data_IF_159060349694
#
_entry.id   IF_159060349694
#
_cell.length_a   1.000
_cell.length_b   1.000
_cell.length_c   1.000
_cell.angle_alpha   90.00
_cell.angle_beta   90.00
_cell.angle_gamma   90.00
#
_symmetry.space_group_name_H-M   'P 1'
#
loop_
_entity.id
_entity.type
_entity.pdbx_description
1 polymer ?
#
# COMPACT_ATOMS: atom_id res chain seq x y z
N UNK A 1 12.35 -13.13 23.19
CA UNK A 1 12.69 -13.09 22.10
C UNK A 1 12.53 -11.33 21.23
N UNK A 2 13.27 -10.81 20.29
CA UNK A 2 13.08 -9.19 19.62
C UNK A 2 13.06 -9.68 18.38
N UNK A 3 12.10 -9.15 17.53
CA UNK A 3 11.46 -9.11 15.72
C UNK A 3 11.52 -7.43 15.53
N UNK A 4 12.32 -7.30 14.58
CA UNK A 4 12.02 -6.06 13.76
C UNK A 4 10.75 -6.22 12.45
N UNK A 5 9.62 -5.10 12.58
CA UNK A 5 8.61 -5.78 11.76
C UNK A 5 8.47 -3.83 10.95
N UNK A 6 8.34 -4.55 9.55
CA UNK A 6 8.37 -3.18 8.52
C UNK A 6 7.99 -4.27 6.99
N UNK A 7 7.26 -3.85 6.32
CA UNK A 7 6.25 -3.76 4.98
C UNK A 7 6.28 -2.63 4.19
N UNK A 8 5.27 -3.09 3.11
CA UNK A 8 5.32 -1.87 1.96
C UNK A 8 6.36 -1.29 1.47
N UNK A 9 7.60 -1.80 0.95
CA UNK A 9 8.50 -0.98 0.72
C UNK A 9 8.74 -0.94 -0.56
N UNK A 10 7.72 -1.12 -1.66
CA UNK A 10 7.37 -1.04 -2.99
C UNK A 10 8.83 -0.28 -3.54
N UNK A 11 9.30 -1.34 -3.45
CA UNK A 11 10.69 -1.29 -4.29
C UNK A 11 10.57 -1.25 -5.65
N UNK A 12 11.02 -0.06 -6.32
CA UNK A 12 11.13 0.45 -7.51
C UNK A 12 9.90 1.25 -7.90
N UNK A 13 9.19 1.60 -6.88
CA UNK A 13 8.31 3.05 -7.02
C UNK A 13 8.37 4.01 -7.65
N UNK A 14 7.38 5.13 -8.07
CA UNK A 14 7.99 6.52 -9.22
C UNK A 14 6.75 7.29 -8.06
N UNK A 15 7.09 8.19 -8.01
CA UNK A 15 6.06 9.42 -7.31
C UNK A 15 6.33 10.38 -8.84
N UNK A 16 4.65 9.72 -9.09
CA UNK A 16 4.60 10.54 -10.17
C UNK A 16 5.94 9.80 -11.45
N UNK A 17 6.50 10.82 -12.05
CA UNK A 17 7.79 10.55 -13.06
C UNK A 17 9.04 10.20 -12.50
N UNK A 18 9.39 10.43 -11.04
CA UNK A 18 10.11 10.70 -10.40
C UNK A 18 11.12 9.16 -9.97
N UNK A 19 12.03 8.73 -10.47
CA UNK A 19 12.29 7.62 -9.23
C UNK A 19 13.00 7.28 -8.02
N UNK A 20 12.26 6.74 -7.35
CA UNK A 20 12.31 6.65 -5.77
C UNK A 20 13.81 5.76 -4.85
N UNK A 21 14.33 5.17 -6.39
CA UNK A 21 15.59 4.17 -5.97
C UNK A 21 16.77 4.80 -5.23
N UNK A 22 16.83 6.36 -5.14
CA UNK A 22 17.92 6.73 -4.09
C UNK A 22 17.00 6.34 -2.46
N UNK A 23 16.02 6.82 -2.42
CA UNK A 23 15.25 7.02 -1.30
C UNK A 23 14.81 5.72 -0.93
N UNK A 24 14.68 4.52 -1.23
CA UNK A 24 14.67 2.92 -0.77
C UNK A 24 15.88 2.45 -0.69
N UNK A 25 17.02 3.08 -1.52
CA UNK A 25 18.71 2.57 -1.23
C UNK A 25 19.16 2.56 0.30
N UNK A 26 18.58 4.31 0.50
CA UNK A 26 19.12 5.40 1.66
C UNK A 26 18.14 4.42 2.99
N UNK A 27 16.70 3.96 2.52
CA UNK A 27 16.03 3.44 3.69
C UNK A 27 17.17 1.82 4.12
N UNK A 28 17.08 1.40 3.23
CA UNK A 28 17.48 -0.07 3.50
C UNK A 28 18.76 -0.14 4.20
N UNK A 29 19.83 0.75 3.64
CA UNK A 29 21.34 0.84 4.44
C UNK A 29 20.45 1.72 5.53
N UNK A 30 19.82 3.09 6.77
CA UNK A 30 19.75 2.81 7.22
C UNK A 30 18.75 1.40 8.21
N UNK A 31 18.05 0.84 7.63
CA UNK A 31 17.65 -0.08 8.10
C UNK A 31 18.43 -1.57 8.39
N UNK A 32 19.47 -1.48 7.97
CA UNK A 32 20.90 -2.49 8.05
C UNK A 32 21.19 -1.79 9.41
N UNK A 33 21.84 -0.44 9.52
CA UNK A 33 22.65 0.23 10.67
C UNK A 33 21.44 -0.25 12.11
N UNK A 34 19.94 0.08 12.09
CA UNK A 34 19.01 -0.52 13.12
C UNK A 34 19.00 -2.54 13.38
N UNK A 35 19.22 -2.91 12.52
CA UNK A 35 19.12 -4.25 12.88
C UNK A 35 20.85 -4.59 13.60
N UNK A 36 21.73 -3.43 12.94
CA UNK A 36 23.26 -3.70 13.87
C UNK A 36 23.15 -3.78 15.16
N UNK A 37 22.44 -2.60 15.40
CA UNK A 37 22.06 -2.02 16.95
C UNK A 37 21.14 -2.64 17.74
N UNK A 38 19.88 -2.95 16.91
CA UNK A 38 19.02 -3.80 17.98
C UNK A 38 19.04 -5.09 17.86
N UNK A 39 19.75 -5.61 17.23
CA UNK A 39 20.59 -7.21 17.00
C UNK A 39 19.04 -8.08 17.08
N UNK A 40 17.98 -8.15 16.42
CA UNK A 40 16.98 -8.65 16.68
C UNK A 40 17.06 -10.43 16.08
N UNK A 41 15.86 -11.32 16.97
CA UNK A 41 15.91 -12.55 16.70
C UNK A 41 15.78 -12.84 15.13
N UNK A 42 14.92 -11.86 14.61
CA UNK A 42 14.09 -12.22 13.48
C UNK A 42 13.71 -10.61 12.60
N UNK A 43 13.67 -10.62 11.39
CA UNK A 43 12.96 -9.31 10.58
C UNK A 43 11.75 -10.27 9.87
N UNK A 44 10.88 -9.53 10.28
CA UNK A 44 9.73 -9.17 9.49
C UNK A 44 9.12 -8.37 8.37
N UNK A 45 9.38 -8.65 6.93
CA UNK A 45 8.70 -7.82 6.22
C UNK A 45 7.35 -8.21 5.91
N UNK A 46 6.59 -7.60 5.89
CA UNK A 46 4.82 -7.85 5.78
C UNK A 46 4.51 -7.19 4.33
N UNK A 47 4.74 -7.81 3.35
CA UNK A 47 4.13 -7.82 2.06
C UNK A 47 4.51 -6.45 1.67
N UNK A 48 4.22 -6.41 0.24
CA UNK A 48 4.67 -5.36 -0.60
C UNK A 48 5.77 -4.82 -0.73
N UNK A 49 6.76 -5.68 -1.17
CA UNK A 49 8.16 -5.40 -1.44
C UNK A 49 8.52 -5.18 -2.07
N UNK A 50 7.79 -5.20 -3.20
CA UNK A 50 8.20 -4.45 -5.12
C UNK A 50 6.42 -3.85 -5.01
N UNK A 51 7.08 -2.88 -5.98
CA UNK A 51 5.83 -1.74 -6.19
C UNK A 51 4.81 -2.27 -7.41
N UNK A 52 5.18 -3.48 -8.03
CA UNK A 52 4.51 -3.79 -9.23
C UNK A 52 4.59 -5.53 -9.52
N UNK A 53 4.21 -5.83 -10.05
CA UNK A 53 3.97 -7.40 -10.05
C UNK A 53 5.26 -8.07 -11.38
N UNK A 54 6.10 -6.84 -11.81
CA UNK A 54 6.75 -7.18 -13.08
C UNK A 54 7.92 -6.68 -12.39
N UNK A 55 8.83 -6.44 -11.20
CA UNK A 55 9.75 -5.74 -10.89
C UNK A 55 11.11 -5.14 -11.52
N UNK A 56 11.95 -4.06 -11.83
CA UNK A 56 13.31 -3.86 -12.47
C UNK A 56 13.91 -4.56 -11.80
N UNK A 57 14.75 -4.62 -13.15
CA UNK A 57 16.16 -5.53 -12.20
C UNK A 57 16.91 -4.74 -11.27
N UNK A 58 16.68 -3.51 -11.55
CA UNK A 58 17.46 -2.63 -9.94
C UNK A 58 17.01 -2.65 -9.11
N UNK A 59 15.36 -2.79 -8.90
CA UNK A 59 14.39 -3.22 -7.33
C UNK A 59 14.61 -4.72 -7.11
N UNK A 60 14.87 -5.28 -8.06
CA UNK A 60 15.34 -6.91 -7.61
C UNK A 60 16.61 -6.97 -6.78
N UNK A 61 18.01 -6.24 -7.59
CA UNK A 61 19.18 -5.80 -7.22
C UNK A 61 19.10 -5.36 -5.59
N UNK A 62 18.20 -4.47 -5.39
CA UNK A 62 18.30 -3.66 -3.77
C UNK A 62 17.60 -4.94 -3.11
N UNK A 63 16.30 -5.54 -3.52
CA UNK A 63 16.13 -6.58 -2.39
C UNK A 63 17.13 -7.63 -1.97
N UNK A 64 17.84 -8.16 -2.66
CA UNK A 64 18.52 -9.56 -2.81
C UNK A 64 20.04 -8.93 -2.26
N UNK A 65 20.52 -7.70 -2.66
CA UNK A 65 21.76 -7.47 -1.48
C UNK A 65 21.08 -6.72 -0.18
N UNK A 66 19.99 -6.35 -0.35
CA UNK A 66 19.81 -6.02 1.19
C UNK A 66 19.26 -7.53 2.01
N UNK A 67 18.96 -8.71 1.60
CA UNK A 67 18.40 -9.50 2.15
C UNK A 67 19.29 -10.39 2.60
N UNK A 68 20.88 -10.76 1.81
CA UNK A 68 21.89 -10.79 1.90
C UNK A 68 22.84 -10.54 3.06
N UNK A 69 22.89 -9.01 2.90
CA UNK A 69 23.57 -8.08 3.80
C UNK A 69 22.92 -8.16 5.39
N UNK A 70 21.79 -8.31 5.20
CA UNK A 70 20.91 -8.43 6.52
C UNK A 70 21.16 -9.60 7.64
N UNK A 71 21.36 -10.45 6.68
CA UNK A 71 22.13 -11.84 7.59
C UNK A 71 23.47 -11.88 7.60
N UNK A 72 24.35 -11.37 6.78
CA UNK A 72 25.83 -11.63 7.03
C UNK A 72 26.68 -10.48 7.32
N UNK A 73 25.84 -9.41 6.99
CA UNK A 73 26.86 -7.98 7.86
C UNK A 73 26.15 -7.31 8.95
N UNK A 74 24.65 -7.50 8.55
CA UNK A 74 23.86 -7.16 10.00
C UNK A 74 23.48 -7.95 11.25
N UNK A 75 24.05 -9.44 11.04
CA UNK A 75 23.71 -9.83 11.27
C UNK A 75 22.57 -10.87 12.30
N UNK A 76 21.11 -10.72 11.46
CA UNK A 76 20.14 -10.71 11.53
C UNK A 76 19.99 -12.57 11.28
N UNK A 77 19.33 -13.53 12.36
CA UNK A 77 19.69 -14.57 11.85
C UNK A 77 18.66 -15.55 11.14
N UNK A 78 17.38 -14.83 10.62
CA UNK A 78 16.23 -15.00 10.16
C UNK A 78 15.78 -13.50 10.02
N UNK A 79 15.50 -13.67 8.13
CA UNK A 79 14.30 -12.46 7.64
C UNK A 79 13.51 -13.57 6.75
N UNK A 80 12.23 -12.95 6.90
CA UNK A 80 10.78 -14.31 6.81
C UNK A 80 10.29 -12.53 6.19
N UNK A 81 9.43 -12.92 4.63
CA UNK A 81 9.28 -12.41 4.35
C UNK A 81 7.95 -13.13 3.89
N UNK A 82 6.70 -11.99 3.40
CA UNK A 82 5.62 -12.56 2.92
C UNK A 82 5.48 -11.80 1.72
N UNK A 83 4.62 -12.18 0.58
CA UNK A 83 4.06 -11.51 -0.33
C UNK A 83 3.15 -10.71 -0.07
N UNK A 84 2.88 -8.83 -0.70
CA UNK A 84 1.87 -8.77 -0.48
C UNK A 84 1.02 -8.92 -1.95
N UNK A 85 -0.39 -7.69 -1.82
CA UNK A 85 -0.90 -7.85 -3.39
C UNK A 85 -0.21 -7.11 -4.48
N UNK A 86 0.53 -6.05 -4.27
CA UNK A 86 1.88 -5.79 -5.39
C UNK A 86 2.70 -6.82 -6.11
N UNK A 87 3.22 -7.62 -4.64
CA UNK A 87 4.08 -8.65 -5.54
C UNK A 87 3.39 -10.17 -6.08
N UNK A 88 4.24 -10.38 -7.31
CA UNK A 88 4.28 -11.40 -8.08
C UNK A 88 4.39 -12.48 -7.28
N UNK A 89 3.86 -13.62 -7.05
CA UNK A 89 4.23 -14.92 -6.37
C UNK A 89 5.51 -15.31 -7.05
N UNK A 90 5.24 -15.50 -8.43
CA UNK A 90 6.52 -15.54 -9.18
C UNK A 90 7.95 -15.26 -9.24
N UNK A 91 7.92 -13.91 -9.06
CA UNK A 91 9.23 -13.16 -8.93
C UNK A 91 9.63 -12.65 -7.61
N UNK A 92 9.11 -12.63 -6.50
CA UNK A 92 9.15 -12.66 -5.43
C UNK A 92 9.88 -14.21 -5.06
N UNK A 93 8.90 -15.48 -5.43
CA UNK A 93 9.56 -16.75 -5.03
C UNK A 93 10.84 -16.97 -6.23
N UNK A 94 10.70 -16.32 -6.65
CA UNK A 94 11.89 -16.70 -8.05
C UNK A 94 13.33 -17.52 -7.20
N UNK A 95 13.78 -16.30 -6.06
CA UNK A 95 15.16 -16.66 -5.23
C UNK A 95 15.00 -17.30 -4.21
N UNK A 96 13.59 -17.90 -3.80
CA UNK A 96 13.53 -18.18 -2.48
C UNK A 96 14.53 -19.62 -2.31
N UNK A 97 14.73 -20.75 -3.15
CA UNK A 97 15.45 -21.69 -2.56
C UNK A 97 17.41 -21.39 -2.15
N UNK A 98 18.01 -20.35 -2.92
CA UNK A 98 18.89 -19.69 -2.69
C UNK A 98 18.98 -19.03 -1.03
N UNK A 99 17.43 -17.85 -1.00
CA UNK A 99 17.64 -16.87 -0.10
C UNK A 99 17.61 -17.97 1.23
N UNK A 100 16.82 -18.94 1.33
CA UNK A 100 16.40 -20.15 1.81
C UNK A 100 17.64 -20.49 2.59
N UNK A 101 18.38 -21.19 1.69
CA UNK A 101 20.25 -21.50 2.29
C UNK A 101 20.73 -20.77 2.74
N UNK A 102 20.83 -19.08 2.95
CA UNK A 102 20.87 -18.37 3.87
C UNK A 102 20.31 -17.86 5.24
N UNK A 103 19.03 -18.32 5.37
CA UNK A 103 18.01 -18.16 6.79
C UNK A 103 17.01 -17.11 6.67
N UNK A 104 16.96 -16.75 5.13
CA UNK A 104 15.96 -16.56 4.77
C UNK A 104 14.92 -17.41 4.77
N UNK A 105 13.52 -16.74 5.20
CA UNK A 105 12.07 -17.58 4.88
C UNK A 105 10.99 -16.65 3.58
N UNK A 106 11.21 -16.82 2.61
CA UNK A 106 9.77 -16.49 1.56
C UNK A 106 9.11 -16.95 1.50
N UNK A 107 7.70 -16.40 1.78
CA UNK A 107 6.06 -17.27 1.69
C UNK A 107 5.75 -15.94 0.51
N UNK A 108 5.97 -16.41 -0.85
CA UNK A 108 5.29 -15.55 -1.95
C UNK A 108 3.63 -15.01 -2.24
N UNK A 109 3.25 -16.68 -1.89
CA UNK A 109 1.62 -16.62 -2.30
C UNK A 109 1.42 -17.56 -0.61
N UNK A 110 -0.50 -17.41 -0.37
CA UNK A 110 -1.13 -18.69 0.07
C UNK A 110 -0.94 -20.26 -0.26
N UNK A 111 -0.23 -21.40 0.68
CA UNK A 111 0.11 -22.46 0.51
C UNK A 111 -1.16 -23.65 0.54
N UNK A 112 -1.58 -24.60 0.03
CA UNK A 112 -2.37 -25.93 0.29
C UNK A 112 -2.14 -26.39 1.78
N UNK A 113 -0.53 -26.83 1.46
CA UNK A 113 0.23 -27.16 2.99
C UNK A 113 0.04 -25.71 3.78
N UNK A 114 -0.12 -25.47 5.01
CA UNK A 114 -0.38 -24.21 5.56
C UNK A 114 0.73 -24.57 6.59
N UNK A 115 1.33 -25.37 6.82
CA UNK A 115 2.64 -25.87 7.52
C UNK A 115 3.97 -24.91 6.99
N UNK A 116 3.93 -25.17 5.48
CA UNK A 116 4.90 -24.15 5.03
C UNK A 116 4.73 -22.62 5.28
N UNK A 117 3.77 -22.36 5.24
CA UNK A 117 3.76 -20.61 6.20
C UNK A 117 4.50 -20.55 7.36
N UNK A 118 4.51 -21.58 8.35
CA UNK A 118 5.34 -21.63 9.36
C UNK A 118 6.39 -21.68 9.37
N UNK A 119 7.23 -20.24 10.23
CA UNK A 119 8.55 -20.74 10.31
C UNK A 119 8.96 -20.55 11.69
N UNK A 120 9.72 -21.19 12.40
CA UNK A 120 9.96 -21.53 13.57
C UNK A 120 11.28 -20.89 13.66
N UNK A 121 11.75 -19.77 14.27
CA UNK A 121 13.04 -19.51 15.19
C UNK A 121 13.36 -20.02 16.29
N UNK A 122 14.25 -20.72 15.86
CA UNK A 122 15.35 -22.34 17.12
C UNK A 122 15.87 -21.69 18.27
N UNK A 123 16.07 -21.72 19.72
CA UNK A 123 17.24 -21.29 19.88
C UNK A 123 17.57 -22.84 21.32
N UNK A 124 18.33 -23.27 21.21
CA UNK A 124 18.70 -24.61 21.91
C UNK A 124 18.03 -26.06 21.28
N UNK A 125 17.59 -25.97 20.11
CA UNK A 125 17.01 -26.80 19.08
C UNK A 125 15.69 -27.28 19.62
N UNK A 126 15.01 -26.33 20.33
CA UNK A 126 13.43 -25.45 20.40
C UNK A 126 13.00 -24.56 19.86
N UNK A 127 11.69 -24.49 19.13
CA UNK A 127 11.47 -23.00 19.01
C UNK A 127 11.20 -22.35 20.30
N UNK A 128 11.42 -21.15 20.07
CA UNK A 128 11.17 -20.04 20.70
C UNK A 128 10.84 -18.90 20.34
N UNK A 129 9.98 -18.84 19.27
CA UNK A 129 9.51 -17.81 18.42
C UNK A 129 8.60 -18.68 17.50
N UNK A 130 7.27 -18.96 16.81
CA UNK A 130 6.53 -19.21 15.95
C UNK A 130 5.99 -18.08 15.01
N UNK A 131 6.25 -17.69 13.91
CA UNK A 131 5.55 -17.29 13.00
C UNK A 131 4.88 -17.73 12.08
N UNK A 132 3.51 -17.67 12.29
CA UNK A 132 2.49 -17.74 10.55
C UNK A 132 2.69 -17.02 10.18
N UNK A 133 3.09 -17.07 9.27
CA UNK A 133 3.77 -16.14 7.80
C UNK A 133 2.78 -16.15 6.87
N UNK A 134 1.76 -15.59 7.10
CA UNK A 134 0.34 -15.45 6.29
C UNK A 134 0.57 -14.46 4.96
N UNK A 135 0.90 -14.24 3.72
CA UNK A 135 0.89 -13.43 2.72
C UNK A 135 -0.55 -12.74 2.31
N UNK A 136 -0.21 -11.78 1.28
CA UNK A 136 -1.53 -11.86 0.52
C UNK A 136 -2.54 -12.97 -0.05
N UNK A 137 -3.67 -13.18 0.12
CA UNK A 137 -4.67 -13.85 -0.74
C UNK A 137 -5.62 -13.55 -1.23
N UNK A 138 -5.59 -14.13 -2.60
CA UNK A 138 -6.46 -13.78 -3.36
C UNK A 138 -7.91 -14.09 -3.25
N UNK A 139 -8.71 -13.45 -3.68
CA UNK A 139 -10.17 -13.57 -3.43
C UNK A 139 -10.88 -14.59 -3.78
N UNK A 140 -10.62 -14.90 -4.95
CA UNK A 140 -10.92 -16.25 -5.32
C UNK A 140 -10.52 -17.35 -4.87
N UNK A 141 -9.47 -17.62 -4.44
CA UNK A 141 -8.82 -18.72 -3.40
C UNK A 141 -9.60 -18.30 -1.84
N UNK A 142 -9.48 -17.27 -1.44
CA UNK A 142 -10.55 -16.98 -0.09
C UNK A 142 -12.01 -17.65 -0.14
N UNK A 143 -12.67 -17.27 -1.41
CA UNK A 143 -13.91 -17.72 -1.80
C UNK A 143 -14.23 -19.45 -1.66
N UNK A 144 -13.19 -19.75 -2.20
CA UNK A 144 -12.92 -21.16 -2.77
C UNK A 144 -12.91 -22.08 -1.43
N UNK A 145 -12.03 -21.27 -0.69
CA UNK A 145 -11.95 -22.21 0.86
C UNK A 145 -13.11 -22.02 1.63
N UNK A 146 -13.84 -20.86 1.26
CA UNK A 146 -15.31 -21.08 2.18
C UNK A 146 -16.22 -21.49 1.95
N UNK A 147 -16.25 -21.43 0.17
CA UNK A 147 -17.45 -22.40 -0.36
C UNK A 147 -17.86 -23.66 -0.13
N UNK A 148 -16.76 -24.41 0.36
CA UNK A 148 -16.58 -25.60 1.03
C UNK A 148 -17.42 -26.13 2.04
N UNK A 149 -17.95 -24.83 2.70
CA UNK A 149 -18.44 -25.27 4.14
C UNK A 149 -20.14 -24.42 3.86
N UNK A 150 -20.20 -23.46 2.86
CA UNK A 150 -21.73 -22.78 2.75
C UNK A 150 -21.51 -22.30 1.37
N UNK A 151 -22.27 -22.95 0.37
CA UNK A 151 -22.13 -22.14 -1.37
C UNK A 151 -23.17 -21.16 -1.19
N UNK A 152 -24.07 -20.64 -0.65
CA UNK A 152 -25.48 -19.88 -0.26
C UNK A 152 -24.60 -18.35 -0.08
N UNK A 153 -23.89 -18.44 0.69
CA UNK A 153 -23.30 -17.18 1.16
C UNK A 153 -22.96 -16.15 -0.02
N UNK A 154 -23.02 -14.43 0.09
CA UNK A 154 -22.75 -13.61 -0.81
C UNK A 154 -20.78 -13.99 -1.03
N UNK A 155 -20.42 -13.15 -1.97
CA UNK A 155 -18.87 -13.74 -2.20
C UNK A 155 -18.14 -13.16 -1.03
N UNK A 156 -18.11 -11.33 -0.67
CA UNK A 156 -17.69 -11.21 0.21
C UNK A 156 -17.69 -11.48 1.26
N UNK A 157 -18.61 -12.26 1.97
CA UNK A 157 -18.70 -12.73 3.16
C UNK A 157 -18.05 -14.06 3.24
N UNK A 158 -17.58 -14.79 2.11
CA UNK A 158 -17.18 -16.49 1.82
C UNK A 158 -15.87 -15.71 1.41
N UNK A 159 -15.22 -14.32 0.74
CA UNK A 159 -14.06 -14.07 1.34
C UNK A 159 -13.61 -13.42 2.59
N UNK A 160 -14.30 -12.70 3.11
CA UNK A 160 -14.18 -12.52 4.71
C UNK A 160 -13.83 -13.75 5.62
N UNK A 161 -14.82 -14.63 5.44
CA UNK A 161 -15.03 -15.79 6.09
C UNK A 161 -13.46 -16.68 5.61
N UNK A 162 -13.08 -17.16 4.65
CA UNK A 162 -12.24 -17.40 4.05
C UNK A 162 -10.35 -17.17 4.56
N UNK A 163 -10.14 -15.90 4.54
CA UNK A 163 -9.14 -15.54 5.14
C UNK A 163 -9.27 -15.80 6.50
N UNK A 164 -10.29 -15.20 7.80
CA UNK A 164 -10.40 -15.88 8.87
C UNK A 164 -9.95 -17.62 9.23
N UNK A 165 -10.42 -18.58 8.59
CA UNK A 165 -10.30 -19.76 8.28
C UNK A 165 -8.65 -20.46 7.73
N UNK A 166 -8.04 -19.70 7.06
CA UNK A 166 -6.73 -19.22 6.42
C UNK A 166 -6.03 -19.07 7.75
N UNK A 167 -5.46 -17.90 8.21
CA UNK A 167 -5.65 -17.29 9.42
C UNK A 167 -5.48 -18.18 10.34
N UNK A 168 -6.53 -19.17 10.94
CA UNK A 168 -6.71 -19.72 12.06
C UNK A 168 -6.05 -21.16 11.90
N UNK A 169 -6.15 -21.63 10.42
CA UNK A 169 -5.42 -22.67 9.84
C UNK A 169 -3.54 -22.60 10.05
N UNK A 170 -3.42 -21.44 9.49
CA UNK A 170 -1.99 -21.50 9.74
C UNK A 170 -1.43 -21.39 11.07
N UNK A 171 -2.44 -20.08 11.84
CA UNK A 171 -2.05 -19.89 13.21
C UNK A 171 -2.04 -21.58 14.37
N UNK A 172 -3.11 -22.24 13.96
CA UNK A 172 -3.30 -23.67 14.58
C UNK A 172 -2.19 -24.62 14.63
N UNK A 173 -1.32 -24.49 13.26
CA UNK A 173 -0.46 -25.69 12.82
C UNK A 173 0.84 -24.55 13.42
N UNK A 174 1.46 -23.86 13.47
CA UNK A 174 2.41 -22.71 14.50
C UNK A 174 2.16 -23.23 15.63
N UNK A 175 0.88 -23.11 15.96
CA UNK A 175 0.84 -23.45 17.79
C UNK A 175 1.41 -24.98 18.03
N UNK A 176 0.69 -25.91 17.10
CA UNK A 176 0.96 -27.44 17.44
C UNK A 176 2.71 -27.83 17.73
N UNK A 177 3.53 -27.27 16.95
CA UNK A 177 4.60 -26.94 17.12
C UNK A 177 5.67 -26.23 17.98
N UNK A 178 4.99 -24.30 17.71
CA UNK A 178 5.69 -23.82 18.78
C UNK A 178 5.49 -24.36 20.86
N UNK A 179 4.69 -24.99 20.78
CA UNK A 179 4.97 -25.48 22.05
C UNK A 179 4.43 -24.46 23.40
N UNK A 180 4.90 -23.66 23.88
CA UNK A 180 4.74 -22.57 24.77
C UNK A 180 4.96 -21.13 24.36
N UNK A 181 6.04 -21.57 22.89
CA UNK A 181 6.72 -20.02 22.57
C UNK A 181 5.44 -19.26 22.39
N UNK A 182 6.12 -17.85 21.83
CA UNK A 182 5.36 -17.09 21.42
C UNK A 182 4.51 -17.23 20.08
N UNK A 183 3.71 -17.03 19.53
CA UNK A 183 3.15 -17.26 17.94
C UNK A 183 2.97 -15.53 17.46
N UNK A 184 3.74 -14.98 16.64
CA UNK A 184 3.33 -14.20 15.78
C UNK A 184 2.92 -14.26 14.98
N UNK A 185 1.50 -13.44 13.52
CA UNK A 185 1.09 -13.71 12.94
C UNK A 185 1.54 -12.65 12.27
N UNK A 186 1.90 -12.25 10.75
CA UNK A 186 2.16 -11.63 9.49
C UNK A 186 1.04 -11.80 8.40
N UNK A 187 0.44 -10.69 8.49
CA UNK A 187 -0.61 -10.69 7.48
C UNK A 187 -0.81 -9.64 5.89
N UNK A 188 -1.12 -9.09 5.24
CA UNK A 188 -1.63 -8.50 4.06
C UNK A 188 -2.65 -8.12 3.55
N UNK A 189 -3.72 -7.30 4.43
CA UNK A 189 -5.25 -6.94 4.20
C UNK A 189 -5.04 -6.06 5.07
N UNK A 190 -6.89 -5.35 4.74
CA UNK A 190 -7.39 -4.46 5.58
C UNK A 190 -7.98 -5.15 6.78
N UNK A 191 -8.02 -4.58 7.75
CA UNK A 191 -8.71 -5.20 9.07
C UNK A 191 -9.71 -4.15 9.55
N UNK A 192 -10.75 -4.59 10.20
CA UNK A 192 -11.46 -3.11 10.54
C UNK A 192 -11.04 -2.92 11.88
N UNK A 193 -11.23 -1.49 12.28
CA UNK A 193 -11.02 -0.87 13.26
C UNK A 193 -9.55 0.07 12.98
N UNK A 194 -9.21 -0.10 11.78
CA UNK A 194 -8.25 0.66 10.98
C UNK A 194 -8.57 1.86 10.15
N UNK A 195 -7.53 2.47 9.97
CA UNK A 195 -8.13 4.03 9.10
C UNK A 195 -7.71 4.13 8.36
N UNK A 196 -8.48 4.01 6.82
CA UNK A 196 -8.19 4.35 5.65
C UNK A 196 -7.36 5.85 5.80
N UNK A 197 -6.00 5.77 5.12
CA UNK A 197 -5.37 7.18 4.42
C UNK A 197 -6.84 7.84 3.18
N UNK A 198 -6.72 8.93 3.09
CA UNK A 198 -7.30 9.55 1.91
C UNK A 198 -6.80 9.20 0.59
N UNK A 199 -5.84 8.82 0.47
CA UNK A 199 -5.01 8.06 -0.04
C UNK A 199 -5.61 7.13 -1.36
N UNK A 200 -5.95 5.99 0.08
CA UNK A 200 -6.93 4.75 -0.68
C UNK A 200 -7.95 5.57 -1.55
N UNK A 201 -8.83 6.64 -0.75
CA UNK A 201 -10.01 7.21 -2.10
C UNK A 201 -9.47 8.20 -3.29
N UNK A 202 -8.54 8.40 -3.05
CA UNK A 202 -7.95 9.07 -4.45
C UNK A 202 -7.32 8.69 -5.34
N UNK A 203 -6.54 7.39 -5.24
CA UNK A 203 -6.42 6.25 -5.97
C UNK A 203 -7.77 5.27 -6.53
N UNK A 204 -8.91 5.49 -5.95
CA UNK A 204 -10.09 4.66 -6.06
C UNK A 204 -10.62 5.54 -6.68
N UNK A 205 -10.36 6.98 -6.84
CA UNK A 205 -11.38 7.61 -7.71
C UNK A 205 -11.03 7.63 -9.53
N UNK A 206 -10.25 6.83 -9.39
CA UNK A 206 -9.25 6.88 -11.30
C UNK A 206 -10.00 5.21 -11.48
N UNK A 207 -9.87 4.82 -10.34
CA UNK A 207 -10.14 3.25 -10.81
C UNK A 207 -11.69 2.48 -10.38
N UNK A 208 -12.48 1.78 -10.33
CA UNK A 208 -13.91 1.37 -10.16
C UNK A 208 -13.75 1.44 -8.75
N UNK A 209 -14.99 2.04 -8.24
CA UNK A 209 -15.79 1.20 -6.77
C UNK A 209 -14.96 0.04 -6.60
N UNK A 210 -14.93 -1.01 -6.99
CA UNK A 210 -14.92 -2.48 -6.80
C UNK A 210 -13.47 -2.95 -7.26
N UNK A 211 -12.00 -1.63 -7.28
CA UNK A 211 -11.14 -2.35 -7.14
C UNK A 211 -10.53 -1.49 -5.62
N UNK A 212 -10.96 -1.34 -4.87
CA UNK A 212 -10.31 -1.24 -3.56
C UNK A 212 -9.28 -2.24 -3.50
N UNK A 213 -7.65 -2.10 -3.42
CA UNK A 213 -6.43 -2.57 -3.72
C UNK A 213 -7.50 -4.37 -2.94
N UNK A 214 -7.39 -5.24 -3.95
CA UNK A 214 -7.93 -6.67 -4.00
C UNK A 214 -9.49 -6.93 -3.18
N UNK A 215 -10.27 -5.78 -3.52
CA UNK A 215 -11.86 -6.43 -3.75
C UNK A 215 -12.36 -6.81 -1.89
N UNK A 216 -11.42 -7.11 -1.28
CA UNK A 216 -12.02 -7.14 0.40
C UNK A 216 -12.21 -5.86 1.07
N UNK A 217 -13.42 -5.52 1.51
CA UNK A 217 -13.99 -4.95 2.11
C UNK A 217 -13.33 -4.97 3.43
N UNK A 218 -13.28 -4.56 4.77
CA UNK A 218 -12.21 -5.44 5.46
C UNK A 218 -12.66 -5.86 6.30
N UNK A 219 -11.98 -7.22 6.86
CA UNK A 219 -11.96 -8.13 7.32
C UNK A 219 -11.76 -7.91 9.08
N UNK A 220 -13.23 -8.62 9.75
CA UNK A 220 -13.41 -8.15 11.46
C UNK A 220 -12.31 -8.65 12.12
N UNK A 221 -11.59 -7.89 12.65
CA UNK A 221 -10.24 -8.13 13.88
C UNK A 221 -10.64 -9.39 14.75
N UNK A 222 -11.46 -8.98 15.24
CA UNK A 222 -12.01 -10.36 16.16
C UNK A 222 -12.54 -11.68 15.22
N UNK A 223 -12.59 -12.28 14.15
CA UNK A 223 -12.11 -12.99 14.07
C UNK A 223 -11.12 -13.50 13.42
N UNK A 224 -10.18 -12.79 13.64
CA UNK A 224 -8.78 -13.73 13.39
C UNK A 224 -8.86 -14.15 14.85
N UNK A 225 -7.63 -15.32 14.75
CA UNK A 225 -7.01 -16.48 15.80
C UNK A 225 -6.33 -15.41 16.82
N UNK A 226 -6.13 -15.08 17.65
CA UNK A 226 -5.69 -14.51 18.92
C UNK A 226 -4.28 -14.87 18.79
N UNK A 227 -3.28 -13.80 18.69
CA UNK A 227 -2.21 -14.27 18.53
C UNK A 227 -1.19 -13.21 19.80
N UNK A 228 0.65 -13.19 19.84
CA UNK A 228 0.98 -12.82 21.07
C UNK A 228 1.32 -11.54 19.85
N UNK A 229 1.66 -11.23 18.34
CA UNK A 229 1.70 -10.14 17.98
C UNK A 229 1.22 -10.29 16.81
N UNK A 230 0.38 -9.04 16.13
CA UNK A 230 -0.14 -9.22 14.94
C UNK A 230 0.77 -8.35 14.00
N UNK A 231 1.63 -8.65 13.16
CA UNK A 231 2.37 -7.67 12.21
C UNK A 231 1.94 -7.70 10.41
N UNK A 232 1.24 -6.88 10.31
CA UNK A 232 0.34 -6.27 9.35
C UNK A 232 0.99 -5.08 8.29
N UNK A 233 1.61 -5.27 6.79
CA UNK A 233 1.49 -4.65 5.84
C UNK A 233 -0.32 -4.27 5.46
N UNK A 234 0.18 -3.57 3.92
CA UNK A 234 -0.98 -2.93 2.93
C UNK A 234 -1.55 -1.45 3.36
N UNK A 235 -1.18 -0.95 4.48
CA UNK A 235 -1.99 0.22 4.89
C UNK A 235 -0.61 1.09 5.45
N UNK A 236 -0.38 2.01 4.28
CA UNK A 236 0.96 2.62 4.48
C UNK A 236 1.24 3.88 5.25
N UNK A 237 -0.05 4.24 6.16
CA UNK A 237 -0.12 4.91 7.21
C UNK A 237 0.30 4.18 8.66
N UNK A 238 1.30 4.17 9.25
CA UNK A 238 1.33 3.67 10.78
C UNK A 238 0.73 3.82 11.39
N UNK A 239 0.11 2.24 11.77
CA UNK A 239 -1.18 2.73 13.27
C UNK A 239 -1.63 1.23 13.84
N UNK A 240 -2.52 1.22 15.11
CA UNK A 240 -2.99 0.50 15.95
C UNK A 240 -4.34 -0.37 15.14
N UNK A 241 -4.60 -1.34 14.94
CA UNK A 241 -5.48 -1.65 15.08
C UNK A 241 -6.80 -2.16 16.01
N UNK A 242 -7.69 -1.03 15.97
CA UNK A 242 -8.96 -1.24 17.36
C UNK A 242 -7.64 -0.75 18.23
N UNK A 243 -7.04 -0.10 18.63
CA UNK A 243 -6.61 0.84 19.61
C UNK A 243 -5.12 -0.20 19.94
N UNK A 244 -4.78 -1.22 19.98
CA UNK A 244 -3.82 -2.50 20.42
C UNK A 244 -2.54 -2.33 20.15
N UNK A 245 -2.07 -2.23 20.81
CA UNK A 245 -0.71 -2.37 20.80
C UNK A 245 0.66 -3.48 20.15
N UNK A 246 -0.31 -4.87 20.30
CA UNK A 246 0.25 -5.92 19.91
C UNK A 246 -0.55 -5.93 18.81
N UNK A 247 -1.18 -5.28 17.82
CA UNK A 247 -1.53 -5.19 16.28
C UNK A 247 -1.71 -4.01 15.43
N UNK A 248 -0.82 -4.23 14.51
CA UNK A 248 -0.03 -3.01 14.10
C UNK A 248 0.46 -2.89 12.52
N UNK A 249 -0.48 -1.83 11.86
CA UNK A 249 0.47 -2.14 10.81
C UNK A 249 2.04 -0.87 10.66
N UNK A 250 2.81 -1.20 10.19
CA UNK A 250 3.75 -0.85 10.46
C UNK A 250 4.20 0.28 9.09
N UNK A 251 3.14 0.57 8.02
CA UNK A 251 3.45 1.59 7.50
C UNK A 251 4.18 1.57 6.24
N UNK A 252 4.13 2.18 5.11
CA UNK A 252 5.49 2.22 4.04
C UNK A 252 6.68 2.57 5.03
N UNK A 253 7.76 2.37 4.72
CA UNK A 253 9.23 3.19 4.88
C UNK A 253 9.53 4.73 4.33
N UNK A 254 8.75 4.82 3.42
CA UNK A 254 9.28 6.22 2.82
C UNK A 254 7.15 6.93 2.32
N UNK A 255 6.88 7.74 2.27
CA UNK A 255 5.94 7.90 1.86
C UNK A 255 5.54 8.04 0.37
N UNK A 256 4.09 6.95 -0.09
CA UNK A 256 4.36 6.93 -1.30
C UNK A 256 3.30 7.71 -2.39
N UNK A 257 2.46 8.99 -1.53
CA UNK A 257 1.83 10.11 -2.30
C UNK A 257 2.20 11.58 -1.36
N UNK A 258 1.73 12.75 -2.12
CA UNK A 258 1.58 13.77 -1.21
C UNK A 258 0.30 13.43 0.14
N UNK A 259 -0.47 12.90 -0.28
CA UNK A 259 -1.33 12.72 0.81
C UNK A 259 -0.50 12.18 2.33
N UNK A 260 0.03 11.83 1.84
CA UNK A 260 1.38 11.29 3.42
C UNK A 260 2.33 12.33 4.31
N UNK A 261 2.10 13.95 3.37
CA UNK A 261 2.97 14.97 4.02
C UNK A 261 2.87 15.09 5.34
N UNK A 262 3.86 15.22 6.07
CA UNK A 262 3.70 14.90 7.86
C UNK A 262 2.94 13.89 8.16
N UNK A 263 2.50 12.51 7.38
CA UNK A 263 2.97 11.33 8.32
C UNK A 263 4.37 10.53 8.99
N UNK A 264 4.33 10.36 10.08
CA UNK A 264 5.58 10.04 10.67
C UNK A 264 6.02 8.26 10.12
N UNK A 265 6.96 7.90 9.50
CA UNK A 265 7.17 6.62 8.90
C UNK A 265 8.33 5.94 10.07
N UNK A 266 8.03 5.19 9.69
CA UNK A 266 8.75 4.32 11.25
C UNK A 266 8.67 2.42 10.95
N UNK A 267 10.28 1.84 11.03
CA UNK A 267 9.85 0.56 11.87
C UNK A 267 9.18 -0.01 13.01
N UNK A 268 9.05 -1.14 13.29
CA UNK A 268 8.85 -1.53 15.03
C UNK A 268 9.53 -2.49 15.46
N UNK A 269 10.24 -2.04 16.32
CA UNK A 269 10.82 -3.27 17.00
C UNK A 269 9.81 -3.73 18.24
N UNK A 270 9.88 -5.34 18.10
CA UNK A 270 9.07 -5.41 19.26
C UNK A 270 9.89 -6.28 19.96
N UNK A 271 9.73 -6.65 21.50
CA UNK A 271 10.12 -7.74 22.42
C UNK A 271 8.94 -8.78 22.97
N UNK A 272 9.20 -9.55 22.92
CA UNK A 272 8.22 -10.82 23.15
C UNK A 272 8.92 -11.40 24.49
N UNK A 273 7.89 -12.25 24.83
CA UNK A 273 8.62 -13.13 26.44
C UNK A 273 8.55 -14.12 26.22
N UNK A 274 8.92 -14.90 26.79
CA UNK A 274 9.52 -16.27 26.73
C UNK A 274 8.27 -17.32 26.42
N UNK A 275 6.70 -17.13 26.56
CA UNK A 275 6.29 -17.74 26.35
C UNK A 275 4.69 -17.10 25.59
N UNK A 276 3.97 -17.70 25.21
CA UNK A 276 2.89 -17.21 24.63
C UNK A 276 2.07 -16.41 25.79
N UNK A 277 1.37 -15.75 25.86
CA UNK A 277 0.75 -14.91 26.53
C UNK A 277 1.42 -14.17 27.63
N UNK A 278 2.92 -13.85 27.60
CA UNK A 278 4.04 -12.75 28.15
C UNK A 278 3.33 -11.67 27.88
N UNK A 279 4.19 -10.75 28.44
CA UNK A 279 3.97 -9.12 28.06
C UNK A 279 4.95 -8.92 26.44
N UNK A 280 4.39 -8.30 25.89
CA UNK A 280 4.78 -7.67 24.84
C UNK A 280 5.14 -6.29 24.43
N UNK A 281 6.43 -5.67 24.15
CA UNK A 281 6.64 -4.06 24.77
C UNK A 281 6.66 -4.14 22.43
N UNK A 282 6.44 -2.92 22.48
CA UNK A 282 6.32 -2.59 20.71
C UNK A 282 7.40 -0.77 20.98
N UNK A 283 8.35 -0.82 20.52
CA UNK A 283 9.01 0.24 20.45
C UNK A 283 9.05 1.00 19.08
N UNK A 284 8.37 1.96 18.55
CA UNK A 284 8.49 2.65 17.06
C UNK A 284 9.99 3.61 16.98
N UNK A 285 10.78 2.82 15.51
CA UNK A 285 11.98 3.63 15.24
C UNK A 285 11.75 4.45 13.82
N UNK A 286 11.36 5.60 14.32
CA UNK A 286 11.24 6.86 12.92
C UNK A 286 12.27 6.43 11.84
N UNK A 287 11.88 6.58 10.82
CA UNK A 287 12.93 6.30 9.50
C UNK A 287 13.02 7.91 9.25
N UNK A 288 14.09 7.98 9.12
CA UNK A 288 14.48 9.44 8.70
C UNK A 288 13.94 9.76 7.05
N UNK A 289 13.56 11.19 6.67
CA UNK A 289 13.18 11.45 5.83
C UNK A 289 14.47 11.94 4.78
N UNK A 290 14.66 10.88 3.75
CA UNK A 290 15.46 10.76 3.05
C UNK A 290 15.67 11.96 1.69
N UNK A 291 14.05 12.35 1.72
CA UNK A 291 13.46 13.13 0.40
C UNK A 291 12.66 13.78 1.03
N UNK A 292 12.13 15.19 0.94
CA UNK A 292 11.05 15.86 1.58
C UNK A 292 9.82 15.59 0.23
N UNK A 293 8.79 15.97 1.14
CA UNK A 293 7.62 16.34 0.41
C UNK A 293 7.21 17.57 0.71
N UNK A 294 6.03 18.31 0.21
CA UNK A 294 5.23 19.28 0.80
C UNK A 294 4.29 19.55 -0.66
N UNK A 295 3.34 19.74 -0.01
CA UNK A 295 1.52 20.36 -0.59
C UNK A 295 1.86 21.49 -0.41
N UNK A 296 1.32 22.47 -1.41
CA UNK A 296 1.48 23.67 -1.60
C UNK A 296 -0.14 23.84 -1.93
N UNK A 297 -1.17 24.83 -1.20
CA UNK A 297 -2.57 25.13 -1.70
C UNK A 297 -2.30 26.77 -1.47
N UNK A 298 -3.34 27.17 -2.14
CA UNK A 298 -3.58 28.94 -1.91
C UNK A 298 -3.30 29.74 -2.96
N UNK A 299 -3.37 30.55 -3.03
CA UNK A 299 -2.87 31.69 -4.35
C UNK A 299 -1.77 31.88 -4.82
N UNK A 300 -1.48 32.44 -5.90
CA UNK A 300 0.02 32.05 -6.51
C UNK A 300 1.32 32.81 -5.81
N UNK A 301 0.91 34.09 -5.12
CA UNK A 301 1.98 34.67 -4.78
C UNK A 301 2.10 34.02 -3.09
N UNK A 302 1.17 33.48 -2.36
CA UNK A 302 1.21 32.66 -1.51
C UNK A 302 2.29 31.44 -1.79
N UNK A 303 1.99 30.61 -2.84
CA UNK A 303 2.88 29.85 -3.27
C UNK A 303 4.20 29.78 -3.55
N UNK A 304 4.21 31.09 -4.31
CA UNK A 304 5.82 31.87 -5.11
C UNK A 304 6.17 32.00 -3.85
N UNK A 305 6.03 32.77 -2.71
CA UNK A 305 6.73 33.09 -1.24
C UNK A 305 7.22 31.66 -0.80
N UNK A 306 6.50 30.34 -0.50
CA UNK A 306 6.82 29.73 0.02
C UNK A 306 7.64 28.99 -0.34
N UNK A 307 7.51 28.53 -1.90
CA UNK A 307 8.20 27.26 -2.58
C UNK A 307 9.93 28.61 -2.66
N UNK A 308 10.27 29.81 -2.76
CA UNK A 308 11.02 30.45 -2.41
C UNK A 308 11.60 30.05 -0.70
N UNK A 309 10.78 30.00 0.03
CA UNK A 309 11.42 29.21 1.33
C UNK A 309 12.11 27.80 1.15
N UNK A 310 11.47 27.10 0.81
CA UNK A 310 11.67 26.00 0.77
C UNK A 310 13.45 26.04 -0.50
N UNK A 311 13.18 26.54 -1.22
CA UNK A 311 14.82 26.45 -2.15
C UNK A 311 16.03 26.76 -1.26
N UNK A 312 15.83 28.15 0.08
CA UNK A 312 16.75 28.59 0.71
C UNK A 312 17.05 27.22 1.65
N UNK A 313 15.88 26.25 2.17
CA UNK A 313 16.37 25.70 2.68
C UNK A 313 17.32 24.16 2.41
N UNK A 314 17.78 24.47 0.97
CA UNK A 314 18.78 23.20 0.22
C UNK A 314 18.66 22.42 0.16
N UNK A 315 17.57 21.94 1.05
CA UNK A 315 17.10 20.34 0.51
C UNK A 315 16.47 19.82 -0.34
N UNK A 316 16.36 18.51 -0.89
CA UNK A 316 16.04 17.78 -1.56
C UNK A 316 14.24 17.67 -1.58
N UNK A 317 13.58 18.22 -2.38
CA UNK A 317 11.69 18.60 -1.86
C UNK A 317 11.39 18.10 -3.51
N UNK A 318 10.21 17.11 -2.95
CA UNK A 318 9.44 16.74 -4.10
C UNK A 318 8.04 17.98 -3.97
N UNK A 319 7.43 18.57 -4.87
CA UNK A 319 6.60 19.43 -4.46
C UNK A 319 5.36 19.41 -5.51
N UNK A 320 3.79 19.31 -4.39
CA UNK A 320 2.92 19.50 -5.34
C UNK A 320 2.14 20.71 -5.10
N UNK A 321 1.73 21.83 -6.25
CA UNK A 321 0.80 22.77 -6.27
C UNK A 321 -0.31 22.26 -6.61
N UNK A 322 -1.49 23.00 -5.94
CA UNK A 322 -2.28 23.26 -6.08
C UNK A 322 -2.73 24.68 -5.76
N UNK A 323 -3.30 25.74 -7.11
CA UNK A 323 -3.64 26.97 -6.99
C UNK A 323 -5.11 26.82 -6.74
N UNK A 324 -5.41 27.29 -5.43
CA UNK A 324 -7.13 27.38 -5.05
C UNK A 324 -8.02 29.22 -5.25
N UNK A 325 -7.46 29.83 -5.26
CA UNK A 325 -7.26 31.24 -5.30
C UNK A 325 -6.69 32.02 -6.23
N UNK A 326 -7.20 33.15 -6.72
CA UNK A 326 -6.85 34.31 -8.04
C UNK A 326 -7.70 34.27 -8.99
N UNK A 327 -7.34 34.94 -9.34
CA UNK A 327 -7.99 35.33 -10.96
C UNK A 327 -7.51 35.70 -11.92
N UNK A 328 -7.91 35.06 -13.00
CA UNK A 328 -7.06 35.19 -14.49
C UNK A 328 -6.44 34.29 -15.22
N UNK A 329 -5.27 34.46 -15.96
CA UNK A 329 -4.27 33.19 -16.60
C UNK A 329 -2.76 33.07 -15.31
N UNK A 330 -3.40 31.44 -15.42
CA UNK A 330 -2.13 31.25 -14.44
C UNK A 330 -0.49 30.56 -15.19
N UNK A 331 -0.73 30.99 -16.52
CA UNK A 331 0.39 30.27 -17.42
C UNK A 331 1.78 31.72 -17.11
N UNK A 332 1.81 32.68 -16.11
CA UNK A 332 2.60 33.53 -15.74
C UNK A 332 3.56 32.97 -14.41
N UNK A 333 2.47 32.36 -13.69
CA UNK A 333 2.71 31.83 -12.50
C UNK A 333 3.81 30.65 -12.89
N UNK A 334 2.82 29.53 -13.65
CA UNK A 334 3.93 28.58 -13.72
C UNK A 334 4.97 28.62 -14.53
N UNK A 335 5.08 29.68 -15.15
CA UNK A 335 6.91 30.12 -15.57
C UNK A 335 7.74 30.34 -14.19
N UNK A 336 6.38 31.27 -13.44
CA UNK A 336 7.66 31.79 -11.95
C UNK A 336 8.26 30.92 -11.45
N UNK A 337 7.06 29.60 -11.00
CA UNK A 337 7.53 28.10 -10.47
C UNK A 337 8.61 27.45 -10.63
N UNK A 338 8.40 27.31 -12.55
CA UNK A 338 9.26 26.47 -12.80
C UNK A 338 10.72 27.60 -12.58
N UNK A 339 10.84 28.81 -12.91
CA UNK A 339 11.96 29.43 -12.98
C UNK A 339 12.65 29.39 -11.44
N UNK A 340 12.04 28.69 -10.47
CA UNK A 340 12.28 29.07 -9.10
C UNK A 340 13.28 27.50 -9.10
N UNK A 341 12.18 26.47 -9.15
CA UNK A 341 12.64 25.11 -9.59
C UNK A 341 14.08 24.79 -10.53
N UNK A 342 14.37 25.80 -11.42
CA UNK A 342 15.36 25.96 -12.10
C UNK A 342 16.43 26.18 -11.60
N UNK A 343 16.23 27.25 -10.67
CA UNK A 343 17.44 27.91 -10.54
C UNK A 343 18.03 27.09 -8.87
N UNK A 344 17.01 26.42 -8.48
CA UNK A 344 17.09 25.60 -7.48
C UNK A 344 17.01 23.92 -7.68
N UNK A 345 17.70 23.24 -8.27
CA UNK A 345 17.74 22.01 -8.57
C UNK A 345 17.22 20.66 -7.52
N UNK A 346 17.37 21.39 -6.61
CA UNK A 346 16.76 20.60 -4.86
C UNK A 346 15.34 20.37 -5.28
N UNK A 347 14.71 21.54 -5.72
CA UNK A 347 13.24 21.81 -5.47
C UNK A 347 12.74 21.29 -6.78
N UNK A 348 11.73 20.03 -6.51
CA UNK A 348 10.95 19.12 -7.92
C UNK A 348 9.91 19.68 -8.00
N UNK A 349 9.03 20.19 -8.35
CA UNK A 349 7.89 20.62 -8.50
C UNK A 349 7.39 19.21 -9.59
N UNK A 350 6.66 18.14 -9.23
CA UNK A 350 6.24 17.19 -9.72
C UNK A 350 4.78 17.17 -10.25
N UNK A 351 3.82 17.96 -9.95
CA UNK A 351 2.26 18.32 -9.92
C UNK A 351 2.12 19.89 -9.40
N UNK A 352 1.40 20.39 -10.70
CA UNK A 352 0.44 21.78 -11.14
C UNK A 352 -0.70 21.33 -11.19
N UNK A 353 -1.58 21.89 -10.40
CA UNK A 353 -3.21 21.51 -10.34
C UNK A 353 -3.66 23.00 -10.14
N UNK A 354 -4.75 23.60 -11.48
CA UNK A 354 -5.94 24.76 -11.18
C UNK A 354 -6.82 23.90 -10.52
N UNK A 355 -7.01 24.44 -9.55
CA UNK A 355 -8.31 23.78 -8.83
C UNK A 355 -9.22 25.05 -7.95
N UNK A 356 -8.97 26.28 -8.85
CA UNK A 356 -10.06 27.39 -8.50
C UNK A 356 -11.00 26.96 -9.31
N UNK A 357 -12.42 27.61 -8.56
CA UNK A 357 -13.63 26.96 -8.56
C UNK A 357 -14.25 27.93 -10.25
N UNK A 358 -13.96 27.52 -11.22
CA UNK A 358 -14.42 27.53 -12.66
C UNK A 358 -15.91 28.17 -12.33
N UNK A 359 -16.14 29.81 -12.37
CA UNK A 359 -17.13 30.62 -12.29
C UNK A 359 -17.69 30.29 -13.37
N UNK A 360 -18.85 29.07 -13.45
CA UNK A 360 -19.34 28.41 -14.60
C UNK A 360 -20.00 29.88 -15.21
N UNK A 361 -20.44 30.40 -16.65
CA UNK A 361 -21.25 30.82 -16.90
C UNK A 361 -22.76 30.22 -17.32
N UNK A 362 -23.40 30.16 -15.93
CA UNK A 362 -24.92 29.73 -16.12
C UNK A 362 -25.13 28.45 -15.65
N UNK A 363 -25.60 27.81 -14.26
CA UNK A 363 -25.94 27.48 -13.57
C UNK A 363 -26.74 26.15 -14.85
N UNK A 364 -26.00 24.95 -14.29
CA UNK A 364 -26.75 23.63 -14.32
C UNK A 364 -25.73 22.44 -13.99
N UNK A 365 -24.91 22.73 -12.95
CA UNK A 365 -24.51 21.59 -12.75
C UNK A 365 -24.52 21.84 -11.14
N UNK A 366 -24.64 22.42 -10.28
CA UNK A 366 -25.23 22.25 -9.03
C UNK A 366 -26.10 21.03 -8.54
N UNK A 367 -26.99 20.35 -9.31
CA UNK A 367 -27.69 19.37 -9.42
C UNK A 367 -27.28 18.16 -9.52
N UNK A 368 -25.65 17.86 -10.07
CA UNK A 368 -25.37 16.51 -10.12
C UNK A 368 -24.43 16.34 -9.43
N UNK A 369 -23.53 17.47 -8.18
CA UNK A 369 -22.96 17.27 -7.28
C UNK A 369 -23.56 16.60 -6.21
N UNK A 370 -24.90 17.39 -5.69
CA UNK A 370 -25.82 16.55 -4.68
C UNK A 370 -26.25 14.89 -4.77
N UNK A 371 -26.28 14.68 -5.70
CA UNK A 371 -27.38 13.53 -6.47
C UNK A 371 -26.20 12.11 -6.11
N UNK A 372 -25.00 12.54 -4.89
CA UNK A 372 -24.10 11.02 -5.16
C UNK A 372 -24.80 9.60 -4.35
N UNK A 373 -26.03 9.69 -4.29
CA UNK A 373 -27.19 8.58 -3.99
C UNK A 373 -27.68 8.31 -5.26
N UNK A 374 -27.32 8.77 -6.60
CA UNK A 374 -28.71 8.61 -7.69
C UNK A 374 -27.52 8.42 -9.38
N UNK A 375 -26.27 7.98 -8.70
CA UNK A 375 -25.05 7.72 -9.90
C UNK A 375 -25.36 6.37 -10.26
N UNK A 376 -25.79 5.61 -9.76
CA UNK A 376 -26.42 4.35 -10.28
C UNK A 376 -27.47 4.03 -10.50
N UNK A 377 -28.29 5.11 -11.23
CA UNK A 377 -29.45 5.25 -12.09
C UNK A 377 -29.10 5.96 -13.30
N UNK A 378 -27.98 6.86 -13.47
CA UNK A 378 -27.38 7.07 -15.02
C UNK A 378 -27.53 6.08 -15.75
N UNK A 379 -28.55 6.69 -17.05
CA UNK A 379 -27.98 5.84 -18.56
C UNK A 379 -26.69 6.27 -19.49
N UNK A 380 -26.13 5.09 -19.40
CA UNK A 380 -24.41 5.63 -20.38
C UNK A 380 -24.70 6.27 -21.31
N UNK A 381 -25.90 6.17 -22.02
CA UNK A 381 -26.25 7.15 -22.92
C UNK A 381 -26.24 8.76 -22.34
N UNK A 382 -26.89 8.91 -21.45
CA UNK A 382 -27.16 10.35 -20.33
C UNK A 382 -25.41 10.94 -20.62
N UNK A 383 -24.40 9.92 -20.16
CA UNK A 383 -23.07 9.98 -19.78
C UNK A 383 -22.32 10.60 -20.77
N UNK A 384 -22.91 10.12 -22.11
CA UNK A 384 -22.15 9.69 -22.61
C UNK A 384 -22.08 11.05 -23.97
N UNK A 385 -23.87 11.70 -24.04
CA UNK A 385 -23.41 13.12 -24.48
C UNK A 385 -23.92 14.12 -23.63
N UNK A 386 -23.58 13.89 -22.51
CA UNK A 386 -23.14 15.16 -21.43
C UNK A 386 -21.59 15.18 -21.58
N UNK A 387 -20.35 14.26 -22.20
CA UNK A 387 -19.41 14.41 -22.36
C UNK A 387 -19.02 15.15 -23.74
N UNK A 388 -19.66 14.25 -24.93
CA UNK A 388 -19.85 14.59 -26.73
C UNK A 388 -20.22 16.31 -26.74
N UNK A 389 -20.99 16.83 -25.52
CA UNK A 389 -21.09 18.09 -25.36
C UNK A 389 -19.78 19.26 -24.78
N UNK A 390 -19.36 18.72 -24.07
CA UNK A 390 -18.12 19.19 -23.64
C UNK A 390 -17.15 19.89 -24.61
N UNK A 391 -16.55 18.55 -25.24
CA UNK A 391 -16.06 18.19 -26.93
C UNK A 391 -16.12 19.81 -27.70
N UNK A 392 -15.53 20.15 -28.54
CA UNK A 392 -15.47 21.24 -29.56
C UNK A 392 -15.60 20.25 -30.94
N UNK A 393 -16.81 19.80 -31.26
CA UNK A 393 -17.32 18.62 -32.12
C UNK A 393 -18.37 19.34 -33.22
N UNK A 394 -18.27 19.46 -34.48
CA UNK A 394 -19.41 20.06 -35.53
C UNK A 394 -21.10 18.78 -34.93
N UNK A 395 -21.67 19.72 -35.08
CA UNK A 395 -23.13 18.78 -35.02
C UNK A 395 -23.31 17.23 -35.88
N UNK A 396 -22.64 17.11 -36.83
CA UNK A 396 -22.80 16.04 -37.17
C UNK A 396 -22.02 15.21 -36.90
N UNK A 397 -20.54 15.70 -36.29
CA UNK A 397 -19.36 14.31 -35.75
C UNK A 397 -20.01 14.27 -34.20
N UNK A 398 -20.99 14.75 -34.04
CA UNK A 398 -21.46 14.46 -32.46
C UNK A 398 -23.13 13.30 -32.81
N UNK A 399 -23.24 13.56 -33.61
CA UNK A 399 -23.93 12.34 -33.88
C UNK A 399 -23.47 11.13 -34.15
N UNK A 400 -22.93 11.27 -34.98
CA UNK A 400 -21.66 9.97 -35.51
C UNK A 400 -21.18 9.27 -34.40
N UNK A 401 -20.69 10.45 -33.40
CA UNK A 401 -20.08 9.51 -32.17
C UNK A 401 -21.09 9.22 -31.46
N UNK A 402 -22.48 10.07 -31.38
CA UNK A 402 -23.69 9.12 -30.32
C UNK A 402 -23.95 7.98 -30.64
N UNK A 403 -24.14 8.25 -32.08
CA UNK A 403 -24.80 6.37 -32.78
C UNK A 403 -23.58 5.17 -32.44
N UNK A 404 -22.35 5.77 -33.00
CA UNK A 404 -21.50 4.54 -32.08
C UNK A 404 -21.17 4.22 -30.88
N UNK A 405 -21.42 5.21 -30.09
CA UNK A 405 -21.18 4.65 -28.26
C UNK A 405 -22.47 4.00 -28.18
N UNK A 406 -24.21 4.71 -28.73
CA UNK A 406 -24.83 3.50 -28.44
C UNK A 406 -24.88 1.99 -29.08
N UNK A 407 -24.18 1.71 -30.09
CA UNK A 407 -24.02 0.50 -30.83
C UNK A 407 -23.16 -0.52 -29.56
N UNK A 408 -21.60 0.41 -29.22
CA UNK A 408 -20.68 -0.39 -28.11
C UNK A 408 -21.50 -0.76 -27.07
N UNK A 409 -22.46 0.66 -26.72
CA UNK A 409 -23.49 0.28 -25.36
C UNK A 409 -24.23 -0.94 -25.22
N UNK A 410 -24.90 -1.28 -26.51
CA UNK A 410 -26.05 -1.95 -26.65
C UNK A 410 -25.37 -3.56 -27.15
N UNK A 411 -23.95 -3.74 -27.39
CA UNK A 411 -23.24 -5.08 -27.73
C UNK A 411 -22.39 -5.33 -26.07
N UNK A 412 -22.13 -4.37 -25.38
CA UNK A 412 -21.81 -4.57 -23.94
C UNK A 412 -22.75 -5.02 -22.91
N UNK A 413 -24.14 -4.91 -23.34
CA UNK A 413 -25.19 -5.03 -22.40
C UNK A 413 -25.58 -6.57 -23.30
N UNK A 414 -26.02 -6.51 -24.44
CA UNK A 414 -25.99 -7.87 -25.00
C UNK A 414 -24.79 -9.69 -24.45
N UNK A 415 -23.82 -8.76 -24.28
CA UNK A 415 -22.68 -9.60 -24.10
C UNK A 415 -23.19 -10.06 -22.80
N UNK A 416 -23.48 -9.70 -21.86
CA UNK A 416 -23.76 -9.30 -20.35
C UNK A 416 -24.66 -10.51 -20.05
N UNK A 417 -25.68 -10.92 -21.12
CA UNK A 417 -27.12 -12.13 -20.76
C UNK A 417 -26.87 -13.29 -21.70
N UNK A 418 -25.34 -13.43 -21.85
CA UNK A 418 -24.63 -15.02 -21.88
C UNK A 418 -23.80 -15.42 -21.12
N UNK A 419 -23.75 -15.21 -19.97
CA UNK A 419 -22.34 -15.87 -19.08
C UNK A 419 -23.29 -16.07 -17.45
#
# INVERSE_FOLDING_TARGET
MKIIHTGDWHLGARLHEEDRAPEHKAFLEWLLEQIKAERPDALLVAGDVFDSAAPSASAMKLYHEFVVRAIHDAGCPHVIITGGNHDSPSWLGMSKPALECMGASVIPAGEDEVERECVFVERDGRPALAVAAVPYLRESELANLARREDETRPHDELVRAGLAEHCRRVVEAARAKAGTAPVVMMGHCVLSGSTLSDDVSERQRGISKDAVVGGVKSVDFNALPAVDYLALGHLHVPQKVAGRDTARYSGSPIPMSFSEVGTPKQILVVTLGEKSGDAVAVVERPVPRFHALAHMEGAPEEIEARLEELAHENAPVFVDIAVTKGEGDLAPWWAKFAAVASEHPEVKILVERDRREKVAPGAAIEDIASANDELTKLDEMAIARARLAEENLTDADREVFTGMLAEVIAEVKSGRDED
#
